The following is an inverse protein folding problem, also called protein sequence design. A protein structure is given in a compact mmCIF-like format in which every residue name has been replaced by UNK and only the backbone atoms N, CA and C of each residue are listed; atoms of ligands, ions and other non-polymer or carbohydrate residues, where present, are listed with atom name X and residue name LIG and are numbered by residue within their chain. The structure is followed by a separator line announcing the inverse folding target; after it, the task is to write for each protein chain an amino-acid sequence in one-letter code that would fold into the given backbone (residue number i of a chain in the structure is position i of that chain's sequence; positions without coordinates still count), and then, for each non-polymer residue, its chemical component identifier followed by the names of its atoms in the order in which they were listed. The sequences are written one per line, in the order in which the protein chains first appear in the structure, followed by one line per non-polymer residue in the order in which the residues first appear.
data_IF_898313358456
#
_entry.id   IF_898313358456
#
_cell.length_a   1.000
_cell.length_b   1.000
_cell.length_c   1.000
_cell.angle_alpha   90.00
_cell.angle_beta   90.00
_cell.angle_gamma   90.00
#
_symmetry.space_group_name_H-M   'P 1'
#
loop_
_entity.id
_entity.type
_entity.pdbx_description
1 polymer ?
#
# COMPACT_ATOMS: atom_id res chain seq x y z
N UNK A 1 -37.39 34.91 -43.54
CA UNK A 1 -37.68 36.90 -43.27
C UNK A 1 -36.39 37.35 -42.69
N UNK A 2 -35.05 38.12 -42.52
CA UNK A 2 -34.89 38.97 -42.54
C UNK A 2 -34.36 39.03 -40.95
N UNK A 3 -33.27 39.44 -40.84
CA UNK A 3 -31.79 40.41 -41.53
C UNK A 3 -30.67 40.48 -40.43
N UNK A 4 -29.62 40.59 -40.99
CA UNK A 4 -28.37 40.95 -41.59
C UNK A 4 -27.79 42.09 -40.77
N UNK A 5 -26.67 42.29 -39.80
CA UNK A 5 -25.69 43.24 -39.74
C UNK A 5 -24.87 43.28 -38.80
N UNK A 6 -23.38 43.03 -39.44
CA UNK A 6 -22.73 43.64 -39.87
C UNK A 6 -22.37 45.28 -39.19
N UNK A 7 -20.76 45.02 -39.06
CA UNK A 7 -20.01 46.31 -38.38
C UNK A 7 -19.19 45.53 -37.63
N UNK A 8 -17.96 45.99 -38.91
CA UNK A 8 -16.45 46.84 -39.34
C UNK A 8 -16.61 47.82 -38.26
N UNK A 9 -15.16 48.05 -38.55
CA UNK A 9 -14.21 49.13 -37.64
C UNK A 9 -13.05 48.80 -36.71
N UNK A 10 -12.15 48.41 -36.97
CA UNK A 10 -10.69 49.26 -37.55
C UNK A 10 -10.36 50.33 -36.81
N UNK A 11 -8.84 49.89 -36.64
CA UNK A 11 -7.66 51.49 -35.31
C UNK A 11 -6.73 50.78 -35.54
N UNK A 12 -6.16 51.38 -36.51
CA UNK A 12 -4.93 51.00 -36.62
C UNK A 12 -4.00 52.09 -35.61
N UNK A 13 -3.14 52.16 -34.85
CA UNK A 13 -2.35 53.08 -34.72
C UNK A 13 -0.55 52.46 -34.12
N UNK A 14 0.42 52.78 -35.18
CA UNK A 14 2.06 52.95 -34.67
C UNK A 14 2.44 53.63 -34.07
N UNK A 15 3.62 53.58 -33.39
CA UNK A 15 4.44 54.66 -32.92
C UNK A 15 5.66 53.78 -32.12
N UNK A 16 6.88 53.93 -32.92
CA UNK A 16 7.51 54.19 -33.05
C UNK A 16 9.05 54.25 -31.36
N UNK A 17 10.05 53.35 -32.09
CA UNK A 17 11.69 53.39 -31.51
C UNK A 17 11.93 54.92 -30.66
N UNK A 18 13.00 54.50 -29.88
CA UNK A 18 14.20 54.82 -29.47
C UNK A 18 15.14 54.14 -29.01
N UNK A 19 16.17 54.15 -29.59
CA UNK A 19 17.64 54.23 -29.20
C UNK A 19 18.15 54.79 -28.15
N UNK A 20 18.73 54.26 -27.53
CA UNK A 20 19.69 54.67 -26.45
C UNK A 20 20.65 54.11 -25.81
N UNK A 21 21.88 54.38 -26.52
CA UNK A 21 23.40 54.15 -26.43
C UNK A 21 24.00 54.71 -24.95
N UNK A 22 24.36 54.71 -23.98
CA UNK A 22 25.01 55.41 -23.53
C UNK A 22 26.43 53.57 -22.71
N UNK A 23 27.27 53.67 -22.82
CA UNK A 23 28.59 54.47 -22.17
C UNK A 23 28.95 53.41 -21.31
N UNK A 24 30.29 52.74 -21.34
CA UNK A 24 31.34 52.05 -20.46
C UNK A 24 31.59 53.03 -19.53
N UNK A 25 31.86 52.60 -18.12
CA UNK A 25 32.59 52.69 -17.06
C UNK A 25 33.08 51.61 -16.49
N UNK A 26 34.44 50.98 -16.83
CA UNK A 26 35.47 50.58 -15.92
C UNK A 26 35.30 49.29 -14.59
N UNK A 27 35.97 48.88 -14.76
CA UNK A 27 36.92 47.69 -14.10
C UNK A 27 36.81 48.33 -12.46
N UNK A 28 36.14 47.39 -11.57
CA UNK A 28 36.81 47.31 -10.26
C UNK A 28 36.52 45.66 -10.24
N UNK A 29 37.55 44.97 -10.14
CA UNK A 29 37.98 43.62 -9.66
C UNK A 29 37.61 43.26 -8.36
N UNK A 30 36.36 42.44 -8.33
CA UNK A 30 36.60 41.64 -6.79
C UNK A 30 36.59 40.38 -6.65
N UNK A 31 37.93 39.88 -6.06
CA UNK A 31 38.52 39.20 -6.16
C UNK A 31 37.13 37.83 -5.31
N UNK A 32 36.93 36.67 -6.20
CA UNK A 32 36.13 35.62 -5.54
C UNK A 32 37.41 34.87 -4.54
N UNK A 33 36.39 34.84 -3.33
CA UNK A 33 37.41 33.69 -2.39
C UNK A 33 37.38 32.07 -3.23
N UNK A 34 38.31 31.96 -3.14
CA UNK A 34 38.88 30.94 -3.75
C UNK A 34 38.67 29.66 -2.49
N UNK A 35 37.26 28.82 -2.57
CA UNK A 35 37.11 27.41 -1.63
C UNK A 35 38.37 26.45 -1.87
N UNK A 36 38.66 26.28 -0.95
CA UNK A 36 39.71 25.09 -0.55
C UNK A 36 38.77 23.98 -0.44
N UNK A 37 39.57 22.78 -1.25
CA UNK A 37 38.98 21.50 -1.16
C UNK A 37 38.96 20.76 0.21
N UNK A 38 38.09 20.11 0.95
CA UNK A 38 37.95 19.56 1.47
C UNK A 38 39.62 18.46 2.26
N UNK A 39 40.20 18.39 3.34
CA UNK A 39 40.71 17.27 3.46
C UNK A 39 40.31 15.81 2.94
N UNK A 40 41.49 15.52 2.49
CA UNK A 40 41.77 13.66 2.10
C UNK A 40 40.68 12.96 3.49
N UNK A 41 40.21 12.19 3.30
CA UNK A 41 39.86 11.26 4.23
C UNK A 41 40.62 9.97 4.43
N UNK A 42 41.37 10.38 5.89
CA UNK A 42 41.86 9.27 6.72
C UNK A 42 41.22 7.63 6.02
N UNK A 43 42.25 6.85 5.65
CA UNK A 43 42.08 5.62 5.50
C UNK A 43 41.85 4.52 6.63
N UNK A 44 41.10 4.18 6.06
CA UNK A 44 39.69 3.09 6.95
C UNK A 44 41.11 1.69 7.53
N UNK A 45 40.35 1.56 8.54
CA UNK A 45 41.53 0.35 9.23
C UNK A 45 40.89 -1.41 8.40
N UNK A 46 42.00 -1.97 8.54
CA UNK A 46 42.16 -3.62 7.54
C UNK A 46 41.12 -3.84 8.00
N UNK A 47 40.33 -5.00 7.53
CA UNK A 47 39.92 -5.89 7.84
C UNK A 47 40.58 -6.85 8.54
N UNK A 48 39.93 -7.59 9.53
CA UNK A 48 41.14 -8.55 10.21
C UNK A 48 40.86 -10.25 9.61
N UNK A 49 40.96 -10.78 9.16
CA UNK A 49 40.84 -11.92 8.63
C UNK A 49 40.43 -12.85 9.91
N UNK A 50 39.05 -13.14 9.75
CA UNK A 50 38.75 -14.48 10.63
C UNK A 50 38.66 -15.85 9.79
N UNK A 51 39.52 -16.56 10.80
CA UNK A 51 39.31 -18.16 10.52
C UNK A 51 38.39 -18.64 9.86
N UNK A 52 38.32 -19.74 9.05
CA UNK A 52 36.79 -20.10 8.70
C UNK A 52 36.72 -21.17 10.01
N UNK A 53 35.60 -21.45 10.49
CA UNK A 53 34.72 -22.46 11.10
C UNK A 53 34.32 -23.78 10.57
N UNK A 54 35.01 -25.10 11.07
CA UNK A 54 34.12 -26.41 10.65
C UNK A 54 33.12 -26.36 10.69
N UNK A 55 32.48 -26.87 9.23
CA UNK A 55 31.13 -27.09 8.80
C UNK A 55 31.25 -28.48 10.12
N UNK A 56 29.83 -28.59 10.72
CA UNK A 56 29.18 -29.94 11.06
C UNK A 56 28.74 -30.58 10.03
N UNK A 57 28.84 -31.83 9.47
CA UNK A 57 28.19 -32.71 8.96
C UNK A 57 26.98 -33.37 9.41
N UNK A 58 25.72 -32.59 8.82
CA UNK A 58 24.58 -33.11 9.10
C UNK A 58 24.00 -34.47 8.48
N UNK A 59 24.27 -35.66 8.51
CA UNK A 59 23.80 -36.95 7.97
C UNK A 59 22.30 -36.96 8.07
N UNK A 60 21.73 -37.51 6.95
CA UNK A 60 20.20 -37.39 7.03
C UNK A 60 20.11 -39.29 7.71
N UNK A 61 18.97 -38.99 8.51
CA UNK A 61 19.01 -40.69 8.80
C UNK A 61 17.67 -40.50 7.73
N UNK A 62 17.82 -41.70 7.22
CA UNK A 62 17.09 -42.61 6.86
C UNK A 62 16.08 -43.34 7.38
N UNK A 63 14.80 -43.13 7.59
CA UNK A 63 13.40 -44.09 7.92
C UNK A 63 12.78 -44.88 6.87
N UNK A 64 13.23 -45.96 7.35
CA UNK A 64 12.59 -46.93 6.19
C UNK A 64 11.34 -47.40 6.57
N UNK A 65 10.08 -47.43 5.68
CA UNK A 65 8.42 -47.72 5.83
C UNK A 65 8.39 -49.65 6.83
N UNK A 66 8.19 -49.73 7.56
CA UNK A 66 7.78 -51.12 8.27
C UNK A 66 6.05 -51.55 7.66
N UNK A 67 6.68 -51.98 6.56
CA UNK A 67 5.48 -52.97 5.77
C UNK A 67 5.07 -54.50 6.95
N UNK A 68 4.14 -54.49 7.48
CA UNK A 68 3.30 -55.72 7.60
C UNK A 68 2.64 -55.90 8.66
N UNK A 69 1.00 -56.64 7.89
CA UNK A 69 0.02 -57.47 8.43
C UNK A 69 -1.42 -57.04 8.37
N UNK A 70 -1.53 -58.09 6.67
CA UNK A 70 -2.83 -58.43 6.42
C UNK A 70 -3.60 -59.20 7.94
N UNK A 71 -4.97 -58.82 7.93
CA UNK A 71 -6.00 -59.71 8.12
C UNK A 71 -7.45 -59.74 7.67
N UNK A 72 -8.07 -59.47 7.11
CA UNK A 72 -9.54 -60.05 6.85
C UNK A 72 -9.84 -61.48 7.36
N UNK A 73 -10.57 -62.13 7.58
CA UNK A 73 -12.03 -62.00 7.31
C UNK A 73 -13.37 -61.73 7.69
N UNK A 74 -14.54 -61.69 7.97
CA UNK A 74 -15.25 -62.46 7.50
C UNK A 74 -16.87 -62.22 7.62
N UNK A 75 -17.95 -62.34 6.58
CA UNK A 75 -19.46 -62.44 6.64
C UNK A 75 -20.24 -62.70 7.93
N UNK A 76 -21.03 -61.89 8.58
CA UNK A 76 -22.14 -62.69 8.60
C UNK A 76 -23.24 -61.97 8.43
N UNK A 77 -24.61 -62.31 7.43
CA UNK A 77 -25.49 -61.81 7.28
C UNK A 77 -26.74 -61.87 8.61
N UNK A 78 -27.67 -60.83 8.90
CA UNK A 78 -29.18 -60.77 9.86
C UNK A 78 -29.79 -60.22 9.25
N UNK A 79 -30.95 -59.98 8.38
CA UNK A 79 -31.79 -59.79 8.36
C UNK A 79 -32.66 -59.45 9.43
N UNK A 80 -33.38 -58.22 9.60
CA UNK A 80 -34.94 -58.25 10.20
C UNK A 80 -35.06 -56.73 10.45
N UNK A 81 -36.34 -56.21 10.16
CA UNK A 81 -37.32 -55.87 9.97
C UNK A 81 -38.15 -54.51 10.30
N UNK A 82 -38.79 -54.06 9.72
CA UNK A 82 -40.02 -52.94 9.86
C UNK A 82 -39.89 -52.13 10.82
N UNK A 83 -40.30 -51.25 10.65
CA UNK A 83 -41.10 -49.73 11.62
C UNK A 83 -40.17 -48.65 12.00
N UNK A 84 -40.17 -47.93 11.25
CA UNK A 84 -41.20 -46.49 11.06
C UNK A 84 -40.79 -45.72 10.53
N UNK A 85 -41.86 -45.71 9.16
CA UNK A 85 -42.17 -44.49 8.69
C UNK A 85 -43.12 -43.60 9.33
N UNK A 86 -42.60 -42.84 9.97
CA UNK A 86 -43.18 -41.52 10.66
C UNK A 86 -42.17 -40.43 11.30
N UNK A 87 -41.49 -39.72 10.16
CA UNK A 87 -40.93 -38.28 11.24
C UNK A 87 -39.88 -37.86 9.91
N UNK A 88 -40.73 -37.83 8.99
CA UNK A 88 -40.24 -37.07 7.63
C UNK A 88 -41.25 -35.02 7.42
N UNK A 89 -40.93 -34.56 8.41
CA UNK A 89 -41.35 -33.19 8.59
C UNK A 89 -40.71 -33.10 9.86
N UNK A 90 -39.66 -32.39 9.65
CA UNK A 90 -38.99 -30.93 10.61
C UNK A 90 -38.19 -30.74 9.95
N UNK A 91 -38.34 -29.16 9.33
CA UNK A 91 -37.55 -28.17 9.63
C UNK A 91 -36.25 -28.12 8.54
N UNK A 92 -36.72 -27.34 7.09
CA UNK A 92 -35.98 -26.47 6.66
C UNK A 92 -35.78 -25.06 7.38
N UNK A 93 -34.59 -24.72 8.30
CA UNK A 93 -34.50 -23.85 9.47
C UNK A 93 -33.72 -23.61 8.26
N UNK A 94 -33.93 -22.49 7.80
CA UNK A 94 -33.00 -21.52 6.67
C UNK A 94 -32.34 -20.85 7.78
N UNK A 95 -31.25 -21.63 7.84
CA UNK A 95 -29.89 -21.06 8.53
C UNK A 95 -30.15 -19.55 7.91
N UNK A 96 -30.57 -18.71 8.70
CA UNK A 96 -30.29 -17.12 8.65
C UNK A 96 -29.05 -16.71 8.92
N UNK A 97 -28.37 -16.34 7.90
CA UNK A 97 -26.56 -16.51 7.62
C UNK A 97 -27.06 -14.78 9.41
N UNK A 98 -26.47 -15.16 10.24
CA UNK A 98 -26.36 -14.27 11.51
C UNK A 98 -25.32 -12.90 10.52
N UNK A 99 -25.83 -11.77 10.65
CA UNK A 99 -25.26 -10.67 9.73
C UNK A 99 -23.77 -10.42 10.76
N UNK A 100 -22.79 -10.95 10.27
CA UNK A 100 -21.44 -10.99 10.79
C UNK A 100 -21.74 -9.48 11.99
N UNK A 101 -21.55 -9.87 13.34
CA UNK A 101 -21.26 -8.82 14.44
C UNK A 101 -20.69 -7.55 13.96
N UNK A 102 -20.60 -5.98 13.52
CA UNK A 102 -19.96 -5.35 13.75
C UNK A 102 -19.64 -5.29 14.65
N UNK A 103 -18.40 -5.28 14.92
CA UNK A 103 -17.73 -4.98 15.52
C UNK A 103 -17.72 -3.82 16.67
N UNK A 104 -18.57 -4.14 17.30
CA UNK A 104 -18.82 -2.72 18.05
C UNK A 104 -17.72 -2.23 18.88
N UNK A 105 -17.27 -0.87 18.69
CA UNK A 105 -16.34 0.22 18.87
C UNK A 105 -16.14 -0.80 20.51
N UNK A 106 -14.72 -1.38 20.70
CA UNK A 106 -14.64 -0.95 21.99
C UNK A 106 -14.32 0.09 22.63
N UNK A 107 -14.77 0.53 23.55
CA UNK A 107 -14.85 2.18 24.03
C UNK A 107 -13.12 2.33 24.77
N UNK A 108 -13.11 3.70 24.32
CA UNK A 108 -11.48 4.01 23.93
C UNK A 108 -10.53 4.05 25.38
N UNK A 109 -11.28 3.16 26.50
CA UNK A 109 -10.52 2.76 28.12
C UNK A 109 -9.55 1.79 27.73
N UNK A 110 -9.85 0.93 26.46
CA UNK A 110 -9.30 -0.31 25.67
C UNK A 110 -8.03 -0.32 26.16
N UNK A 111 -7.38 1.10 25.19
CA UNK A 111 -6.42 1.35 24.35
C UNK A 111 -5.48 2.02 25.03
N UNK A 112 -3.88 1.76 25.24
CA UNK A 112 -3.23 2.99 25.93
C UNK A 112 -2.27 3.34 25.12
N UNK A 113 -1.89 4.71 25.33
CA UNK A 113 -0.96 5.13 24.34
C UNK A 113 0.77 4.82 24.90
N UNK A 114 1.27 4.58 23.84
CA UNK A 114 2.63 3.67 24.09
C UNK A 114 3.06 2.40 24.44
N UNK A 115 1.56 1.65 24.43
CA UNK A 115 1.26 0.13 24.25
C UNK A 115 0.79 -0.29 23.15
N UNK A 116 -0.87 0.72 23.13
CA UNK A 116 -1.41 -0.25 21.95
C UNK A 116 -1.10 0.47 20.51
N UNK A 117 -0.81 2.10 20.38
CA UNK A 117 -0.32 2.96 19.70
C UNK A 117 0.55 3.95 20.29
N UNK A 118 1.21 4.81 19.12
CA UNK A 118 1.87 5.78 19.49
C UNK A 118 1.29 6.93 18.90
N UNK A 119 1.66 7.96 20.12
CA UNK A 119 1.39 9.43 19.72
C UNK A 119 2.16 9.90 18.59
N UNK A 120 1.93 10.55 17.66
CA UNK A 120 2.38 11.71 16.81
C UNK A 120 2.71 13.22 17.88
N UNK A 121 3.77 13.85 18.51
CA UNK A 121 3.93 14.89 18.74
C UNK A 121 4.96 15.76 17.87
N UNK A 122 4.48 16.72 17.04
CA UNK A 122 3.75 17.18 17.20
C UNK A 122 2.60 16.47 16.71
N UNK A 123 1.04 16.56 16.50
CA UNK A 123 0.35 16.57 15.30
C UNK A 123 0.67 16.85 14.42
N UNK A 124 0.47 15.88 13.21
CA UNK A 124 0.72 16.38 11.58
C UNK A 124 -0.64 16.78 11.11
N UNK A 125 -0.81 17.54 10.04
CA UNK A 125 -1.57 18.01 9.41
C UNK A 125 -2.25 17.03 8.22
N UNK A 126 -3.50 17.00 8.31
CA UNK A 126 -3.84 15.93 7.18
C UNK A 126 -4.75 16.62 6.12
N UNK A 127 -5.02 16.07 5.23
CA UNK A 127 -5.36 16.43 3.94
C UNK A 127 -6.58 16.26 3.33
N UNK A 128 -8.13 16.12 4.79
CA UNK A 128 -9.13 16.11 4.63
C UNK A 128 -10.23 17.18 4.91
N UNK A 129 -11.32 17.51 4.91
CA UNK A 129 -11.95 18.63 5.18
C UNK A 129 -12.43 18.41 6.81
N UNK A 130 -12.49 19.43 7.22
CA UNK A 130 -13.40 19.61 8.58
C UNK A 130 -14.15 19.11 9.01
N UNK A 131 -14.11 18.03 9.74
CA UNK A 131 -15.40 17.20 10.38
C UNK A 131 -15.18 15.73 9.52
N UNK A 132 -13.90 15.59 8.96
CA UNK A 132 -13.55 14.28 8.69
C UNK A 132 -12.56 14.00 8.79
N UNK A 133 -11.91 12.64 9.08
CA UNK A 133 -11.14 11.92 10.11
C UNK A 133 -10.66 10.88 8.99
N UNK A 134 -8.98 11.47 8.76
CA UNK A 134 -7.83 10.88 8.05
C UNK A 134 -7.57 9.31 8.42
N UNK A 135 -7.62 8.43 8.28
CA UNK A 135 -6.94 7.08 8.12
C UNK A 135 -6.06 6.63 6.82
N UNK A 136 -4.87 6.87 6.93
CA UNK A 136 -3.81 6.26 6.02
C UNK A 136 -3.75 4.79 6.45
N UNK A 137 -3.53 3.95 5.35
CA UNK A 137 -2.69 2.78 5.71
C UNK A 137 -1.61 2.76 4.84
N UNK A 138 -0.70 2.75 5.28
CA UNK A 138 0.92 2.37 4.83
C UNK A 138 1.27 0.48 4.38
N UNK A 139 1.40 0.42 3.52
CA UNK A 139 1.61 -0.91 2.84
C UNK A 139 2.57 -1.24 2.08
N UNK A 140 2.89 -2.59 1.69
CA UNK A 140 3.32 -3.05 0.64
C UNK A 140 3.07 -4.17 -0.20
N UNK A 141 3.30 -4.39 -1.73
CA UNK A 141 2.12 -5.35 -2.34
C UNK A 141 3.19 -6.77 -1.95
N UNK A 142 4.32 -6.48 -1.85
CA UNK A 142 5.06 -8.02 -1.74
C UNK A 142 5.37 -8.56 -0.05
N UNK A 143 4.62 -7.58 0.91
CA UNK A 143 4.69 -8.20 2.24
C UNK A 143 3.45 -8.59 2.80
N UNK A 144 3.65 -9.79 3.10
CA UNK A 144 3.03 -11.23 3.54
C UNK A 144 2.03 -10.95 4.33
N UNK A 145 2.31 -9.88 5.66
CA UNK A 145 1.49 -9.40 6.27
C UNK A 145 0.14 -8.46 5.71
N UNK A 146 0.93 -7.67 4.97
CA UNK A 146 0.03 -6.86 3.77
C UNK A 146 -1.30 -7.57 3.65
N UNK A 147 -0.45 -8.72 2.41
CA UNK A 147 -1.47 -9.59 2.13
C UNK A 147 -2.59 -10.34 2.94
N UNK A 148 -2.25 -10.76 4.28
CA UNK A 148 -3.07 -11.34 4.95
C UNK A 148 -4.06 -10.64 5.93
N UNK A 149 -3.76 -9.24 6.37
CA UNK A 149 -4.81 -8.09 6.67
C UNK A 149 -5.81 -7.54 5.47
N UNK A 150 -5.17 -7.60 4.33
CA UNK A 150 -5.62 -7.01 3.29
C UNK A 150 -7.59 -7.17 3.08
N UNK A 151 -7.77 -8.65 3.39
CA UNK A 151 -9.34 -8.74 3.50
C UNK A 151 -9.81 -7.96 4.66
N UNK A 152 -9.23 -8.30 6.05
CA UNK A 152 -10.51 -7.64 6.95
C UNK A 152 -10.32 -5.70 7.00
N UNK A 153 -8.96 -5.29 6.20
CA UNK A 153 -8.67 -4.04 5.75
C UNK A 153 -10.53 -3.59 4.91
N UNK A 154 -10.40 -4.30 3.47
CA UNK A 154 -11.44 -3.98 2.88
C UNK A 154 -12.89 -4.43 3.38
N UNK A 155 -13.09 -5.39 4.13
CA UNK A 155 -14.12 -5.52 5.50
C UNK A 155 -14.33 -4.03 6.02
N UNK A 156 -13.33 -3.59 6.75
CA UNK A 156 -13.75 -2.65 7.39
C UNK A 156 -14.21 -1.14 6.57
N UNK A 157 -13.12 -1.21 5.59
CA UNK A 157 -13.33 -0.02 4.53
C UNK A 157 -14.45 0.41 4.42
N UNK A 158 -15.31 -0.99 4.07
CA UNK A 158 -17.02 -1.17 3.42
C UNK A 158 -18.11 -0.65 4.02
N UNK A 159 -17.43 -0.55 5.47
CA UNK A 159 -18.38 -0.37 6.56
C UNK A 159 -17.85 0.62 7.40
N UNK A 160 -16.76 1.46 7.20
CA UNK A 160 -16.56 2.52 7.90
C UNK A 160 -17.52 3.55 8.21
N UNK A 161 -17.65 4.67 9.19
CA UNK A 161 -18.85 5.56 9.14
C UNK A 161 -18.41 6.58 7.90
N UNK A 162 -19.25 7.20 7.57
CA UNK A 162 -18.97 8.05 6.40
C UNK A 162 -17.62 9.31 6.60
N UNK A 163 -17.92 9.88 7.93
CA UNK A 163 -17.18 10.58 8.43
C UNK A 163 -15.45 10.43 8.36
N UNK A 164 -15.52 9.09 7.93
CA UNK A 164 -13.90 8.70 8.11
C UNK A 164 -13.60 8.63 7.00
N UNK A 165 -12.08 9.16 5.76
CA UNK A 165 -11.69 9.24 4.64
C UNK A 165 -10.49 8.39 4.64
N UNK A 166 -10.87 7.10 4.24
CA UNK A 166 -9.66 6.18 4.18
C UNK A 166 -8.95 6.34 2.71
N UNK A 167 -7.22 5.83 2.94
CA UNK A 167 -6.28 6.18 2.03
C UNK A 167 -5.63 5.17 1.88
N UNK A 168 -4.82 4.41 1.20
CA UNK A 168 -3.95 3.04 1.17
C UNK A 168 -2.61 4.51 0.67
N UNK A 169 -1.38 4.15 1.09
CA UNK A 169 -0.48 4.53 1.23
C UNK A 169 0.95 4.02 0.92
N UNK A 170 1.63 3.39 -0.55
CA UNK A 170 2.23 2.22 -0.34
C UNK A 170 3.56 2.89 -0.41
N UNK A 171 4.42 1.93 0.83
CA UNK A 171 6.14 2.81 1.02
C UNK A 171 7.11 2.97 -0.12
N UNK A 172 7.64 3.41 0.26
CA UNK A 172 8.56 3.46 -1.02
C UNK A 172 10.33 3.77 -0.58
N UNK A 173 10.56 2.62 0.26
CA UNK A 173 11.80 2.61 0.96
C UNK A 173 13.16 2.36 0.08
N UNK A 174 12.88 1.06 -1.40
CA UNK A 174 13.45 1.09 -1.55
C UNK A 174 13.18 0.92 -3.47
N UNK A 175 13.89 0.95 -4.30
CA UNK A 175 13.79 0.53 -5.98
C UNK A 175 12.65 -0.40 -6.08
N UNK A 176 12.58 -1.31 -5.69
CA UNK A 176 11.41 -2.41 -5.77
C UNK A 176 10.37 -2.06 -4.70
N UNK A 177 10.07 -1.04 -3.36
CA UNK A 177 8.96 -0.72 -3.01
C UNK A 177 8.63 0.56 -3.94
N UNK A 178 9.18 1.12 -4.33
CA UNK A 178 8.66 2.11 -5.47
C UNK A 178 8.43 1.72 -6.54
N UNK A 179 8.67 1.23 -7.37
CA UNK A 179 8.31 0.52 -8.48
C UNK A 179 6.77 -0.50 -8.47
N UNK A 180 6.37 -0.96 -6.83
CA UNK A 180 5.06 -1.69 -6.77
C UNK A 180 4.11 -0.68 -6.44
N UNK A 181 4.99 0.30 -5.86
CA UNK A 181 4.45 1.90 -5.32
C UNK A 181 3.31 2.90 -6.82
N UNK A 182 5.03 2.52 -7.79
CA UNK A 182 4.05 3.43 -9.23
C UNK A 182 3.06 2.42 -9.54
N UNK A 183 3.02 1.16 -9.76
CA UNK A 183 1.64 0.25 -10.19
C UNK A 183 0.39 0.51 -9.45
N UNK A 184 0.37 0.61 -8.22
CA UNK A 184 -0.59 1.17 -7.35
C UNK A 184 -1.42 2.52 -7.79
N UNK A 185 -0.35 3.51 -8.39
CA UNK A 185 -0.63 4.90 -8.38
C UNK A 185 -0.99 5.08 -9.82
N UNK A 186 -0.38 3.97 -10.99
CA UNK A 186 -0.78 4.11 -11.81
C UNK A 186 -2.18 3.07 -12.15
N UNK A 187 -2.57 1.97 -11.37
CA UNK A 187 -4.24 1.25 -11.37
C UNK A 187 -5.38 2.40 -11.00
N UNK A 188 -4.81 3.28 -9.42
CA UNK A 188 -5.20 4.57 -9.14
C UNK A 188 -5.56 5.67 -10.14
N UNK A 189 -4.62 6.16 -10.97
CA UNK A 189 -4.94 7.10 -12.31
C UNK A 189 -5.80 6.63 -13.24
N UNK A 190 -5.77 4.95 -13.19
CA UNK A 190 -6.75 4.37 -14.61
C UNK A 190 -8.27 4.51 -13.72
N UNK A 191 -8.16 4.51 -12.71
CA UNK A 191 -9.78 4.21 -11.87
C UNK A 191 -9.83 2.53 -11.89
N UNK A 192 -8.82 1.82 -11.84
CA UNK A 192 -9.22 0.40 -11.75
C UNK A 192 -8.54 -0.25 -10.66
N UNK A 193 -8.04 0.51 -9.32
CA UNK A 193 -7.32 0.55 -8.72
C UNK A 193 -8.15 -0.61 -7.36
N UNK A 194 -9.45 0.21 -7.06
CA UNK A 194 -10.39 -0.69 -6.54
C UNK A 194 -10.95 -2.24 -6.95
N UNK A 195 -10.56 -2.53 -8.29
CA UNK A 195 -10.89 -3.72 -8.72
C UNK A 195 -9.86 -4.56 -8.95
N UNK A 196 -8.72 -4.07 -9.11
CA UNK A 196 -7.19 -4.61 -9.38
C UNK A 196 -6.44 -4.81 -8.14
N UNK A 197 -6.53 -4.68 -7.22
CA UNK A 197 -5.55 -4.41 -5.71
C UNK A 197 -5.92 -5.61 -5.59
N UNK A 198 -6.29 -6.66 -5.10
CA UNK A 198 -6.74 -7.62 -4.55
C UNK A 198 -6.01 -9.09 -5.71
N UNK A 199 -6.29 -8.41 -7.28
CA UNK A 199 -5.62 -9.24 -7.94
C UNK A 199 -3.89 -9.00 -8.33
N UNK A 200 -3.38 -7.92 -7.63
CA UNK A 200 -1.93 -7.66 -7.59
C UNK A 200 -1.42 -8.43 -6.14
N UNK A 201 -2.18 -8.45 -5.00
CA UNK A 201 -1.78 -9.10 -4.25
C UNK A 201 -1.54 -10.61 -4.22
N UNK A 202 -2.90 -11.34 -5.06
CA UNK A 202 -2.78 -12.78 -5.62
C UNK A 202 -1.45 -13.10 -6.50
N UNK A 203 -1.32 -12.47 -7.25
CA UNK A 203 -0.30 -12.50 -8.40
C UNK A 203 0.78 -12.59 -8.11
N UNK A 204 1.58 -11.45 -6.49
CA UNK A 204 2.78 -12.13 -5.78
C UNK A 204 2.64 -12.97 -4.96
N UNK A 205 1.76 -13.04 -4.45
CA UNK A 205 1.26 -13.98 -3.03
C UNK A 205 1.01 -15.52 -3.47
N UNK A 206 -0.18 -15.59 -4.52
CA UNK A 206 -0.40 -16.76 -5.05
C UNK A 206 -0.35 -17.53 -6.25
N UNK A 207 0.47 -16.60 -7.50
CA UNK A 207 0.95 -16.99 -8.34
C UNK A 207 2.44 -16.69 -8.41
N UNK A 208 3.31 -16.18 -7.78
CA UNK A 208 4.42 -16.31 -7.22
C UNK A 208 5.37 -15.33 -8.41
N UNK A 209 4.36 -14.11 -9.08
CA UNK A 209 5.24 -13.45 -9.59
C UNK A 209 4.93 -12.06 -9.24
N UNK A 210 6.28 -11.60 -8.61
CA UNK A 210 6.84 -10.41 -7.85
C UNK A 210 6.23 -9.22 -8.81
N UNK A 211 5.98 -8.77 -9.63
CA UNK A 211 5.68 -8.06 -10.46
C UNK A 211 6.87 -6.64 -10.92
N UNK A 212 7.43 -7.40 -10.26
CA UNK A 212 9.33 -6.31 -10.70
C UNK A 212 10.00 -7.30 -11.17
N UNK A 213 11.47 -6.76 -11.77
CA UNK A 213 12.72 -7.39 -12.22
C UNK A 213 13.40 -7.82 -11.34
N UNK A 214 13.85 -9.31 -10.86
CA UNK A 214 15.12 -9.60 -10.01
C UNK A 214 16.19 -9.23 -9.43
N UNK A 215 16.65 -8.68 -11.00
CA UNK A 215 18.25 -7.62 -11.02
C UNK A 215 17.42 -6.30 -10.32
N UNK A 216 15.97 -5.52 -10.32
CA UNK A 216 16.03 -4.28 -10.22
C UNK A 216 16.33 -3.60 -11.73
N UNK A 217 15.99 -4.09 -12.92
CA UNK A 217 16.23 -3.49 -14.22
C UNK A 217 14.21 -2.68 -14.25
N UNK A 218 14.67 -1.62 -14.28
CA UNK A 218 13.38 -0.60 -14.75
C UNK A 218 12.82 -0.97 -15.99
N UNK A 219 13.01 -1.31 -16.85
CA UNK A 219 12.59 -1.23 -17.89
C UNK A 219 12.10 -2.70 -18.17
N UNK A 220 12.49 -3.35 -17.68
CA UNK A 220 12.29 -5.03 -17.61
C UNK A 220 10.78 -5.24 -16.68
N UNK A 221 11.10 -4.55 -15.18
CA UNK A 221 9.61 -4.02 -14.11
C UNK A 221 8.55 -3.57 -15.18
N UNK A 222 8.77 -2.59 -15.88
CA UNK A 222 7.96 -1.72 -16.74
C UNK A 222 6.76 -2.80 -17.60
N UNK A 223 8.23 -3.68 -18.18
CA UNK A 223 7.23 -4.64 -18.89
C UNK A 223 6.38 -6.14 -18.44
N UNK A 224 7.04 -6.38 -17.04
CA UNK A 224 6.40 -7.26 -16.07
C UNK A 224 4.79 -6.86 -15.94
N UNK A 225 4.90 -5.78 -14.99
CA UNK A 225 3.90 -4.84 -14.87
C UNK A 225 2.47 -4.76 -16.31
N UNK A 226 3.05 -4.20 -17.06
CA UNK A 226 2.65 -4.05 -18.59
C UNK A 226 1.54 -5.23 -19.18
N UNK A 227 2.31 -6.32 -19.04
CA UNK A 227 1.90 -7.84 -19.16
C UNK A 227 0.81 -8.24 -18.27
N UNK A 228 0.94 -8.24 -16.67
CA UNK A 228 -0.15 -8.06 -15.97
C UNK A 228 -1.04 -7.20 -16.39
N UNK A 229 -0.69 -5.36 -16.52
CA UNK A 229 -2.29 -4.98 -16.66
C UNK A 229 -3.14 -5.31 -17.65
N UNK A 230 -2.46 -5.87 -19.24
CA UNK A 230 -2.86 -6.35 -20.38
C UNK A 230 -3.52 -7.74 -19.92
N UNK A 231 -3.39 -8.58 -19.50
CA UNK A 231 -4.08 -9.65 -18.24
C UNK A 231 -5.07 -9.15 -18.12
N UNK A 232 -5.19 -8.11 -17.08
CA UNK A 232 -6.26 -7.56 -16.52
C UNK A 232 -7.13 -6.86 -17.38
N UNK A 233 -6.83 -6.90 -18.80
CA UNK A 233 -7.78 -6.05 -19.68
C UNK A 233 -7.72 -4.58 -19.55
N UNK A 234 -6.64 -4.39 -19.19
CA UNK A 234 -5.92 -2.89 -19.56
C UNK A 234 -5.07 -2.80 -20.91
N UNK A 235 -5.46 -1.48 -22.05
CA UNK A 235 -4.51 -1.80 -23.17
C UNK A 235 -3.17 -1.18 -22.65
N UNK A 236 -2.49 -1.89 -23.46
CA UNK A 236 -0.95 -1.78 -23.08
C UNK A 236 -0.35 -0.11 -23.10
N UNK A 237 -0.70 0.77 -24.52
CA UNK A 237 -0.54 2.20 -24.65
C UNK A 237 -1.15 3.30 -23.62
N UNK A 238 -2.30 2.54 -22.69
CA UNK A 238 -3.09 3.06 -22.01
C UNK A 238 -2.28 2.74 -20.52
N UNK A 239 -1.81 2.03 -20.09
CA UNK A 239 -1.09 2.03 -18.85
C UNK A 239 0.19 2.36 -19.11
N UNK A 240 0.83 2.10 -20.22
CA UNK A 240 2.45 2.91 -20.23
C UNK A 240 2.44 4.18 -19.93
N UNK A 241 0.94 5.15 -20.81
CA UNK A 241 0.76 6.74 -20.73
C UNK A 241 0.58 6.70 -19.46
N UNK A 242 -0.04 5.91 -18.54
CA UNK A 242 -0.49 6.62 -17.62
C UNK A 242 0.92 6.02 -16.24
N UNK A 243 1.45 5.59 -16.52
CA UNK A 243 2.80 4.57 -15.71
C UNK A 243 3.54 5.26 -15.94
N UNK A 244 3.73 6.47 -17.07
CA UNK A 244 4.68 7.35 -17.01
C UNK A 244 3.93 8.86 -16.82
N UNK A 245 2.78 9.12 -16.29
CA UNK A 245 2.20 10.71 -16.16
C UNK A 245 2.46 11.41 -15.10
N UNK A 246 2.87 12.45 -15.11
CA UNK A 246 2.71 13.51 -14.33
C UNK A 246 1.83 13.42 -12.81
N UNK A 247 1.05 12.86 -13.11
CA UNK A 247 -0.04 12.28 -11.17
C UNK A 247 0.46 11.33 -11.19
N UNK A 248 1.22 10.61 -11.28
CA UNK A 248 1.74 9.64 -10.92
C UNK A 248 2.81 10.12 -10.18
N UNK A 249 3.66 10.49 -10.83
CA UNK A 249 5.29 10.73 -10.38
C UNK A 249 4.48 12.03 -8.95
N UNK A 250 3.66 12.83 -9.42
CA UNK A 250 3.13 13.30 -8.01
C UNK A 250 2.54 13.02 -6.36
N UNK A 251 2.13 11.33 -6.79
CA UNK A 251 1.17 10.61 -6.45
C UNK A 251 2.54 9.70 -5.48
N UNK A 252 3.56 9.06 -6.03
CA UNK A 252 4.54 8.77 -5.73
C UNK A 252 5.54 9.81 -4.28
N UNK A 253 5.79 10.95 -5.45
CA UNK A 253 6.50 12.13 -4.47
C UNK A 253 5.40 12.45 -2.64
N UNK A 254 4.45 12.93 -3.13
CA UNK A 254 3.56 12.62 -1.87
C UNK A 254 3.69 11.55 -0.84
N UNK A 255 3.67 10.17 -1.18
CA UNK A 255 3.96 8.86 -0.53
C UNK A 255 5.48 9.11 0.29
N UNK A 256 6.64 9.35 -0.56
CA UNK A 256 7.81 9.68 0.06
C UNK A 256 7.62 10.76 0.98
N UNK A 257 7.00 11.89 1.18
CA UNK A 257 6.60 13.06 2.11
C UNK A 257 5.63 12.20 3.15
N UNK A 258 5.08 11.28 3.23
CA UNK A 258 3.84 10.70 4.00
C UNK A 258 4.86 9.66 4.82
N UNK A 259 5.52 8.55 4.24
CA UNK A 259 6.35 7.94 5.07
C UNK A 259 7.76 8.75 5.70
N UNK A 260 8.47 9.38 5.55
CA UNK A 260 9.09 10.37 6.20
C UNK A 260 8.40 11.17 7.25
N UNK A 261 7.28 11.66 7.42
CA UNK A 261 6.79 13.38 7.87
C UNK A 261 6.26 11.61 9.23
N UNK A 262 5.81 10.71 9.17
CA UNK A 262 4.73 10.00 10.11
C UNK A 262 6.17 8.61 10.56
N UNK A 263 7.37 8.86 10.02
CA UNK A 263 8.37 8.05 9.98
C UNK A 263 7.92 6.47 9.59
N UNK A 264 7.72 6.07 8.89
CA UNK A 264 6.68 4.85 9.04
C UNK A 264 8.43 3.89 8.44
N UNK A 265 8.48 2.71 9.41
CA UNK A 265 9.63 2.10 9.43
C UNK A 265 9.28 0.59 8.99
N UNK A 266 7.83 -0.05 9.29
CA UNK A 266 7.12 -1.31 8.95
C UNK A 266 5.43 -1.08 8.76
N UNK A 267 5.01 -1.87 7.95
CA UNK A 267 3.78 -1.98 7.31
C UNK A 267 3.28 -3.67 7.38
N UNK A 268 2.42 -3.44 7.70
CA UNK A 268 1.09 -3.18 7.71
C UNK A 268 0.88 -1.66 9.09
N UNK A 269 1.06 -0.39 8.70
CA UNK A 269 0.69 0.56 9.59
C UNK A 269 -0.27 1.17 9.04
N UNK A 270 -0.94 1.73 10.51
CA UNK A 270 -2.10 2.66 10.23
C UNK A 270 -1.73 4.53 10.79
N UNK A 271 -2.20 5.54 10.20
CA UNK A 271 -2.10 6.68 10.68
C UNK A 271 -3.07 7.29 10.56
N UNK A 272 -3.78 7.52 11.68
CA UNK A 272 -4.95 7.49 12.34
C UNK A 272 -5.31 9.80 12.87
N UNK A 273 -5.76 10.24 11.64
CA UNK A 273 -5.69 12.08 11.93
C UNK A 273 -4.56 12.44 11.91
N UNK A 274 -3.34 12.36 11.64
CA UNK A 274 -2.02 12.43 11.90
C UNK A 274 -1.59 12.52 13.05
N UNK A 275 -2.21 12.21 14.37
CA UNK A 275 -2.18 12.11 15.36
C UNK A 275 -1.40 10.60 16.34
N UNK A 276 -1.90 9.89 15.84
CA UNK A 276 -1.70 7.98 16.32
C UNK A 276 -1.04 6.89 15.25
N UNK A 277 -0.18 6.37 15.64
CA UNK A 277 0.66 5.16 14.90
C UNK A 277 -0.16 4.04 15.44
N UNK A 278 -0.73 2.97 14.82
CA UNK A 278 -0.88 1.66 15.06
C UNK A 278 -0.07 0.71 14.05
N UNK A 279 -0.13 -0.60 14.59
CA UNK A 279 0.31 -1.57 13.89
C UNK A 279 -0.46 -3.08 14.17
N UNK A 280 -0.42 -3.75 13.96
CA UNK A 280 -1.04 -5.38 14.40
C UNK A 280 -0.15 -5.78 15.50
N UNK A 281 1.42 -5.55 15.57
CA UNK A 281 1.73 -5.85 16.92
C UNK A 281 1.43 -5.39 18.39
N UNK A 282 1.48 -4.15 18.39
CA UNK A 282 1.34 -2.77 18.77
C UNK A 282 -0.23 -3.11 19.71
N UNK A 283 -1.04 -3.28 18.36
CA UNK A 283 -2.40 -3.92 18.56
C UNK A 283 -2.99 -5.42 19.11
N UNK A 284 -1.96 -6.45 19.05
CA UNK A 284 -1.77 -7.65 19.33
C UNK A 284 -2.75 -8.69 18.00
N UNK A 285 -3.44 -8.28 17.53
CA UNK A 285 -3.97 -9.08 16.38
C UNK A 285 -4.90 -8.22 15.71
N UNK A 286 -4.50 -8.78 14.11
CA UNK A 286 -5.89 -7.73 13.10
C UNK A 286 -7.01 -7.39 13.52
N UNK A 287 -7.75 -8.28 14.19
CA UNK A 287 -8.97 -7.57 14.42
C UNK A 287 -9.12 -6.45 15.53
N UNK A 288 -7.97 -6.62 16.35
CA UNK A 288 -7.87 -5.12 17.50
C UNK A 288 -7.45 -4.40 16.70
N UNK A 289 -6.64 -4.52 15.75
CA UNK A 289 -6.12 -3.12 14.99
C UNK A 289 -7.44 -2.80 14.29
N UNK A 290 -7.96 -3.35 13.63
CA UNK A 290 -9.74 -2.71 13.05
C UNK A 290 -10.48 -2.08 13.96
N UNK A 291 -10.15 -2.61 15.35
CA UNK A 291 -10.92 -2.06 16.29
C UNK A 291 -10.39 -0.82 17.14
N UNK A 292 -9.13 -0.61 16.53
CA UNK A 292 -7.99 0.54 17.35
C UNK A 292 -8.56 1.25 16.25
N UNK A 293 -8.23 1.17 14.87
CA UNK A 293 -8.62 2.39 14.08
C UNK A 293 -9.70 3.02 14.05
N UNK A 294 -10.42 1.93 14.08
CA UNK A 294 -12.21 2.58 14.40
C UNK A 294 -12.74 3.23 15.40
N UNK A 295 -11.84 2.99 16.88
CA UNK A 295 -11.91 3.79 17.96
C UNK A 295 -11.36 5.09 17.82
N UNK A 296 -10.15 5.07 17.78
CA UNK A 296 -9.58 6.30 17.53
C UNK A 296 -9.89 7.53 16.33
N UNK A 297 -9.98 6.77 15.41
CA UNK A 297 -11.34 7.87 14.28
C UNK A 297 -12.53 8.21 15.32
N UNK A 298 -13.01 7.24 16.01
CA UNK A 298 -14.34 7.71 16.67
C UNK A 298 -13.84 8.90 17.51
N UNK A 299 -12.70 8.64 18.44
CA UNK A 299 -12.21 9.63 19.16
C UNK A 299 -12.13 11.38 18.82
N UNK A 300 -11.32 10.84 17.46
CA UNK A 300 -10.84 12.42 16.89
C UNK A 300 -12.28 12.99 16.23
N UNK A 301 -13.17 12.48 15.95
CA UNK A 301 -14.73 12.96 14.98
C UNK A 301 -15.51 13.80 16.57
N UNK A 302 -15.16 13.58 17.51
CA UNK A 302 -15.66 13.66 18.60
C UNK A 302 -14.97 15.53 19.66
N UNK A 303 -13.86 15.52 18.75
CA UNK A 303 -12.95 16.65 19.39
C UNK A 303 -12.96 17.77 17.99
#
# INVERSE_FOLDING_TARGET
MRAARLGLLLGLTLALAACGKHQSASERGSALPRTQPPPAAAPAPSASTAAPRPAVEATPKTLRPNQDGSETPDESAGDNGTHNALLAAVASTIAAATPAASAQPLGPTLWQPGVNYTVIVPAQPTSVPAGQVEVLEFFWYACPHCYDLDGQVEAWRKNKPAYITFSRVPVTWSDGHRALARLFYTLKSLGKLDQLHDAVFKEIHVNGNPLVAADGDEAETERIQTAFAKKQGIPEDEFKKAYHSFPVDTDLQKADGLVQRYRIDGVPSFVINGKYVADVRTAGNPERLMSLVGDLAAQEHKH
#
